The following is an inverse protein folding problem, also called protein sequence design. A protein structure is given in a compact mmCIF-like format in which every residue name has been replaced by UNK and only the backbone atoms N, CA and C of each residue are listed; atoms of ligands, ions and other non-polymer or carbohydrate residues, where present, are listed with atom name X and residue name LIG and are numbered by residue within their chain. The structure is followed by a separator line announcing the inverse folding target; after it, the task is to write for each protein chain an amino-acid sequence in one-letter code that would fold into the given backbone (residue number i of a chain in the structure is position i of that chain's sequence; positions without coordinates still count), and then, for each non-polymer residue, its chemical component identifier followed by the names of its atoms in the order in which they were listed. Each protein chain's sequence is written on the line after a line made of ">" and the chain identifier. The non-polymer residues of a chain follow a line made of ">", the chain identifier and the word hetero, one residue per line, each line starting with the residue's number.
data_IF_004450022672
#
_entry.id   IF_004450022672
#
_cell.length_a   1.000
_cell.length_b   1.000
_cell.length_c   1.000
_cell.angle_alpha   90.00
_cell.angle_beta   90.00
_cell.angle_gamma   90.00
#
_symmetry.space_group_name_H-M   'P 1'
#
loop_
_entity.id
_entity.type
_entity.pdbx_description
1 polymer ?
#
# COMPACT_ATOMS: atom_id res chain seq x y z
N UNK A 1 15.95 -81.81 69.24
CA UNK A 1 14.86 -81.03 69.74
C UNK A 1 15.43 -79.73 69.96
N UNK A 2 16.69 -79.50 70.08
CA UNK A 2 17.48 -77.84 70.18
C UNK A 2 18.04 -77.44 69.12
N UNK A 3 18.41 -78.29 68.16
CA UNK A 3 18.89 -77.91 66.58
C UNK A 3 17.72 -77.41 65.62
N UNK A 4 16.55 -77.66 65.60
CA UNK A 4 15.62 -77.01 64.75
C UNK A 4 15.05 -76.45 65.08
N UNK A 5 15.10 -75.66 66.74
CA UNK A 5 14.89 -74.06 66.82
C UNK A 5 15.83 -73.19 66.08
N UNK A 6 17.30 -73.27 66.03
CA UNK A 6 18.05 -72.44 66.03
C UNK A 6 18.03 -72.37 64.41
N UNK A 7 18.18 -73.18 64.08
CA UNK A 7 17.88 -72.86 62.43
C UNK A 7 16.68 -72.36 61.89
N UNK A 8 14.84 -72.51 62.81
CA UNK A 8 14.46 -71.68 62.45
C UNK A 8 14.45 -70.45 62.85
N UNK A 9 15.23 -69.99 63.75
CA UNK A 9 15.25 -68.35 64.09
C UNK A 9 16.59 -67.99 63.49
N UNK A 10 17.31 -68.65 62.79
CA UNK A 10 18.49 -68.31 61.50
C UNK A 10 17.90 -67.87 60.61
N UNK A 11 17.27 -68.81 59.91
CA UNK A 11 16.13 -68.81 58.58
C UNK A 11 14.90 -67.48 58.95
N UNK A 12 14.75 -67.21 60.15
CA UNK A 12 13.76 -65.75 59.91
C UNK A 12 14.45 -64.57 60.16
N UNK A 13 15.82 -64.59 60.75
CA UNK A 13 16.50 -64.03 61.07
C UNK A 13 17.33 -63.17 59.50
N UNK A 14 17.38 -64.74 58.63
CA UNK A 14 17.80 -64.31 57.00
C UNK A 14 16.51 -63.96 56.48
N UNK A 15 15.61 -64.34 56.19
CA UNK A 15 14.08 -63.57 55.90
C UNK A 15 13.58 -62.71 56.43
N UNK A 16 14.40 -62.15 57.61
CA UNK A 16 14.02 -60.79 57.87
C UNK A 16 14.83 -59.81 57.55
N UNK A 17 16.12 -60.40 57.05
CA UNK A 17 17.56 -59.27 56.60
C UNK A 17 16.93 -59.44 55.12
N UNK A 18 16.74 -60.47 54.29
CA UNK A 18 15.93 -60.24 52.62
C UNK A 18 15.12 -59.33 53.50
N UNK A 19 13.92 -59.29 53.84
CA UNK A 19 12.60 -58.88 53.64
C UNK A 19 13.27 -56.62 54.38
N UNK A 20 14.14 -56.79 55.34
CA UNK A 20 14.56 -55.28 55.08
C UNK A 20 15.62 -54.86 54.18
N UNK A 21 16.65 -55.64 53.20
CA UNK A 21 17.26 -55.71 51.82
C UNK A 21 15.90 -55.07 50.79
N UNK A 22 14.99 -55.74 50.83
CA UNK A 22 14.22 -55.84 49.72
C UNK A 22 13.55 -53.99 49.73
N UNK A 23 12.87 -53.43 51.04
CA UNK A 23 12.45 -52.36 51.68
C UNK A 23 13.17 -51.44 51.58
N UNK A 24 14.70 -51.53 51.57
CA UNK A 24 16.10 -50.52 51.04
C UNK A 24 15.52 -50.50 49.61
N UNK A 25 15.62 -51.79 48.72
CA UNK A 25 15.81 -51.89 47.60
C UNK A 25 14.46 -50.74 46.94
N UNK A 26 13.39 -51.15 47.42
CA UNK A 26 12.04 -50.32 47.23
C UNK A 26 11.92 -49.00 47.79
N UNK A 27 12.77 -48.58 48.70
CA UNK A 27 12.65 -47.58 49.17
C UNK A 27 13.79 -46.73 48.37
N UNK A 28 14.43 -47.18 48.18
CA UNK A 28 15.76 -46.55 46.69
C UNK A 28 15.07 -46.61 45.53
N UNK A 29 14.30 -47.31 45.05
CA UNK A 29 13.13 -47.49 43.97
C UNK A 29 12.16 -45.85 43.62
N UNK A 30 11.54 -46.29 45.50
CA UNK A 30 10.60 -45.03 45.29
C UNK A 30 11.11 -43.79 45.21
N UNK A 31 12.34 -43.47 45.99
CA UNK A 31 12.99 -42.05 46.09
C UNK A 31 13.64 -41.66 44.63
N UNK A 32 14.00 -42.56 44.08
CA UNK A 32 14.71 -42.26 42.51
C UNK A 32 13.25 -41.84 41.56
N UNK A 33 12.59 -42.79 42.00
CA UNK A 33 11.07 -42.29 41.24
C UNK A 33 10.63 -40.93 41.58
N UNK A 34 10.55 -40.65 43.10
CA UNK A 34 10.45 -39.26 43.41
C UNK A 34 11.26 -38.14 42.71
N UNK A 35 12.26 -38.53 42.65
CA UNK A 35 13.22 -37.25 41.97
C UNK A 35 13.31 -37.27 40.58
N UNK A 36 12.96 -38.30 40.20
CA UNK A 36 12.57 -38.44 38.95
C UNK A 36 11.64 -37.45 38.45
N UNK A 37 10.28 -37.87 39.07
CA UNK A 37 9.03 -37.06 39.03
C UNK A 37 8.85 -35.67 39.10
N UNK A 38 10.06 -35.15 40.31
CA UNK A 38 10.04 -34.03 41.03
C UNK A 38 11.09 -32.85 39.72
N UNK A 39 12.09 -33.98 39.36
CA UNK A 39 12.95 -33.30 37.93
C UNK A 39 12.03 -32.61 36.87
N UNK A 40 11.18 -33.44 36.58
CA UNK A 40 10.19 -33.26 35.38
C UNK A 40 9.34 -32.45 36.04
N UNK A 41 8.67 -32.18 36.89
CA UNK A 41 7.89 -31.23 37.59
C UNK A 41 8.74 -29.60 37.22
N UNK A 42 9.79 -29.75 37.72
CA UNK A 42 11.22 -28.51 37.63
C UNK A 42 11.09 -28.10 36.15
N UNK A 43 11.38 -29.27 35.31
CA UNK A 43 11.44 -28.91 34.28
C UNK A 43 10.02 -28.07 33.28
N UNK A 44 9.01 -29.05 33.69
CA UNK A 44 7.50 -28.48 32.93
C UNK A 44 7.26 -27.31 33.68
N UNK A 45 7.83 -26.64 34.88
CA UNK A 45 7.61 -25.29 35.42
C UNK A 45 8.62 -24.24 34.76
N UNK A 46 10.34 -24.38 34.21
CA UNK A 46 10.52 -23.60 33.76
C UNK A 46 10.34 -23.52 32.08
N UNK A 47 9.62 -24.91 31.49
CA UNK A 47 9.16 -24.76 30.02
C UNK A 47 7.93 -23.59 30.03
N UNK A 48 7.17 -23.95 30.87
CA UNK A 48 5.63 -23.12 31.31
C UNK A 48 5.96 -21.38 31.04
N UNK A 49 6.69 -21.26 31.54
CA UNK A 49 6.56 -19.45 31.04
C UNK A 49 7.50 -19.17 29.21
N UNK A 50 8.46 -20.20 29.28
CA UNK A 50 8.84 -20.15 27.62
C UNK A 50 8.07 -20.64 26.53
N UNK A 51 6.88 -21.47 27.10
CA UNK A 51 6.02 -21.42 26.08
C UNK A 51 4.87 -19.87 26.14
N UNK A 52 4.54 -19.61 26.99
CA UNK A 52 4.14 -18.40 27.46
C UNK A 52 4.78 -16.98 26.41
N UNK A 53 5.72 -16.95 26.78
CA UNK A 53 6.76 -16.20 25.88
C UNK A 53 6.59 -16.38 24.37
N UNK A 54 6.71 -17.67 23.80
CA UNK A 54 6.48 -17.97 22.90
C UNK A 54 5.14 -18.04 22.00
N UNK A 55 4.58 -18.07 22.23
CA UNK A 55 3.01 -17.60 22.02
C UNK A 55 3.02 -16.36 22.41
N UNK A 56 3.39 -15.40 23.17
CA UNK A 56 3.23 -14.00 22.97
C UNK A 56 3.77 -13.39 21.36
N UNK A 57 5.01 -13.53 21.26
CA UNK A 57 6.36 -13.72 20.23
C UNK A 57 5.07 -13.98 18.73
N UNK A 58 4.77 -15.27 19.27
CA UNK A 58 3.91 -15.87 18.01
C UNK A 58 2.90 -14.78 17.52
N UNK A 59 2.01 -13.98 18.29
CA UNK A 59 0.62 -13.09 18.10
C UNK A 59 1.19 -11.77 17.73
N UNK A 60 2.67 -11.17 18.49
CA UNK A 60 3.07 -10.20 17.78
C UNK A 60 3.53 -9.89 16.05
N UNK A 61 4.09 -11.46 16.07
CA UNK A 61 4.66 -11.70 14.70
C UNK A 61 3.08 -11.56 14.01
N UNK A 62 2.41 -12.36 14.21
CA UNK A 62 1.05 -12.43 13.46
C UNK A 62 0.39 -11.18 13.50
N UNK A 63 0.44 -10.44 14.47
CA UNK A 63 0.31 -8.68 13.59
C UNK A 63 0.31 -8.12 12.91
N UNK A 64 2.09 -8.20 12.97
CA UNK A 64 2.96 -7.49 12.31
C UNK A 64 2.47 -7.83 10.64
N UNK A 65 2.58 -9.35 10.33
CA UNK A 65 2.06 -9.63 9.23
C UNK A 65 0.35 -9.21 9.04
N UNK A 66 -0.47 -9.14 9.72
CA UNK A 66 -1.53 -8.40 9.63
C UNK A 66 -1.47 -7.05 8.88
N UNK A 67 -0.45 -6.12 9.66
CA UNK A 67 0.05 -4.71 9.43
C UNK A 67 0.74 -4.56 8.29
N UNK A 68 1.28 -5.62 7.87
CA UNK A 68 2.06 -5.25 6.38
C UNK A 68 0.82 -5.83 4.74
N UNK A 69 -0.51 -6.90 5.54
CA UNK A 69 -1.44 -6.92 4.83
C UNK A 69 -2.51 -5.26 4.38
N UNK A 70 -2.30 -5.15 5.69
CA UNK A 70 -3.51 -3.27 5.88
C UNK A 70 -2.39 -2.12 5.06
N UNK A 71 -1.03 -2.26 5.47
CA UNK A 71 -0.03 -1.20 4.29
C UNK A 71 -0.52 -1.58 2.89
N UNK A 72 -0.25 -2.80 2.68
CA UNK A 72 -0.35 -3.08 1.05
C UNK A 72 -1.93 -2.93 0.26
N UNK A 73 -2.84 -2.76 1.18
CA UNK A 73 -4.47 -2.60 1.01
C UNK A 73 -4.22 -0.70 0.78
N UNK A 74 -3.63 -0.18 1.82
CA UNK A 74 -3.57 1.37 1.82
C UNK A 74 -2.67 1.72 0.38
N UNK A 75 -1.44 1.01 0.26
CA UNK A 75 -0.99 1.30 -0.84
C UNK A 75 -1.43 1.46 -2.43
N UNK A 76 -2.19 -0.25 -2.27
CA UNK A 76 -3.64 0.08 -3.99
C UNK A 76 -4.28 1.17 -3.64
N UNK A 77 -4.92 0.99 -2.82
CA UNK A 77 -6.03 2.21 -2.41
C UNK A 77 -5.17 3.72 -3.40
N UNK A 78 -4.31 4.38 -2.70
CA UNK A 78 -3.06 4.82 -2.94
C UNK A 78 -3.11 5.33 -4.54
N UNK A 79 -2.58 4.02 -5.40
CA UNK A 79 -2.65 4.08 -6.09
C UNK A 79 -3.91 4.19 -7.30
N UNK A 80 -4.99 3.53 -6.58
CA UNK A 80 -6.22 3.97 -7.59
C UNK A 80 -6.89 5.22 -7.51
N UNK A 81 -6.37 6.15 -6.08
CA UNK A 81 -6.80 7.42 -6.13
C UNK A 81 -6.09 8.58 -7.04
N UNK A 82 -4.18 7.67 -6.88
CA UNK A 82 -3.44 8.98 -8.40
C UNK A 82 -4.05 7.98 -10.09
N UNK A 83 -4.32 7.38 -10.04
CA UNK A 83 -5.58 6.73 -11.45
C UNK A 83 -6.39 7.97 -11.42
N UNK A 84 -7.23 7.71 -10.46
CA UNK A 84 -8.57 8.91 -10.52
C UNK A 84 -8.18 10.22 -10.86
N UNK A 85 -7.31 10.72 -10.20
CA UNK A 85 -6.64 11.81 -10.43
C UNK A 85 -6.41 12.22 -11.29
N UNK A 86 -5.48 11.00 -12.13
CA UNK A 86 -5.07 11.19 -14.01
C UNK A 86 -6.28 11.01 -15.06
N UNK A 87 -7.34 10.15 -14.59
CA UNK A 87 -8.34 10.13 -15.84
C UNK A 87 -9.09 11.53 -15.40
N UNK A 88 -9.67 12.49 -14.07
CA UNK A 88 -9.46 13.31 -14.16
C UNK A 88 -8.92 14.94 -14.76
N UNK A 89 -7.92 14.49 -14.91
CA UNK A 89 -6.73 15.46 -15.86
C UNK A 89 -7.31 15.49 -17.06
N UNK A 90 -7.38 14.27 -17.56
CA UNK A 90 -7.83 13.53 -18.94
C UNK A 90 -9.18 14.24 -19.36
N UNK A 91 -9.95 14.05 -18.81
CA UNK A 91 -11.50 14.59 -18.53
C UNK A 91 -11.45 15.96 -19.10
N UNK A 92 -10.76 17.04 -18.54
CA UNK A 92 -10.73 18.29 -18.37
C UNK A 92 -9.97 18.77 -19.51
N UNK A 93 -8.67 17.94 -19.98
CA UNK A 93 -8.15 18.48 -21.01
C UNK A 93 -8.97 18.24 -22.61
N UNK A 94 -9.77 17.40 -22.64
CA UNK A 94 -10.40 16.91 -23.67
C UNK A 94 -11.64 17.66 -23.84
N UNK A 95 -11.88 18.09 -22.37
CA UNK A 95 -12.93 19.27 -22.55
C UNK A 95 -12.60 20.67 -23.33
N UNK A 96 -11.15 20.85 -22.88
CA UNK A 96 -10.50 22.66 -23.34
C UNK A 96 -10.58 21.79 -24.59
N UNK A 97 -9.69 20.77 -25.12
CA UNK A 97 -9.07 20.66 -26.35
C UNK A 97 -11.06 20.53 -27.07
N UNK A 98 -12.07 20.40 -27.08
CA UNK A 98 -13.46 20.37 -27.52
C UNK A 98 -13.61 22.09 -27.81
N UNK A 99 -13.88 22.65 -26.62
CA UNK A 99 -13.83 24.42 -26.17
C UNK A 99 -13.11 24.80 -27.42
N UNK A 100 -11.52 24.38 -28.20
CA UNK A 100 -10.73 25.28 -28.71
C UNK A 100 -11.81 24.74 -30.43
N UNK A 101 -11.67 23.51 -30.23
CA UNK A 101 -12.24 23.24 -31.85
C UNK A 101 -13.52 24.14 -32.18
N UNK A 102 -14.22 24.27 -31.33
CA UNK A 102 -15.57 25.25 -31.33
C UNK A 102 -15.06 26.37 -31.56
N UNK A 103 -14.07 27.00 -30.60
CA UNK A 103 -14.07 28.61 -30.85
C UNK A 103 -13.33 28.14 -32.55
N UNK A 104 -12.41 27.27 -32.95
CA UNK A 104 -11.67 27.56 -34.27
C UNK A 104 -13.24 27.23 -35.42
N UNK A 105 -14.15 26.48 -35.01
CA UNK A 105 -15.24 26.64 -36.24
C UNK A 105 -16.29 27.88 -35.62
N UNK A 106 -16.05 28.76 -34.39
CA UNK A 106 -16.77 29.62 -34.73
C UNK A 106 -16.27 30.94 -35.54
N UNK A 107 -14.85 30.98 -35.51
CA UNK A 107 -13.98 31.93 -35.90
C UNK A 107 -13.52 31.60 -37.56
N UNK A 108 -13.39 30.40 -37.77
CA UNK A 108 -14.00 30.10 -39.65
C UNK A 108 -15.08 30.21 -39.66
N UNK A 109 -16.29 30.61 -39.33
CA UNK A 109 -17.77 30.76 -39.61
C UNK A 109 -17.97 32.54 -39.96
N UNK A 110 -17.03 33.13 -38.67
CA UNK A 110 -16.69 34.61 -39.07
C UNK A 110 -15.90 35.02 -40.38
N UNK A 111 -14.84 34.47 -40.75
CA UNK A 111 -14.11 34.48 -41.84
C UNK A 111 -14.88 34.17 -43.34
N UNK A 112 -15.86 33.23 -42.81
CA UNK A 112 -16.40 32.72 -43.91
C UNK A 112 -17.49 34.09 -44.89
N UNK A 113 -17.91 34.59 -43.45
CA UNK A 113 -19.12 35.43 -43.48
C UNK A 113 -18.38 37.06 -43.96
N UNK A 114 -17.20 37.28 -43.76
CA UNK A 114 -16.30 38.23 -44.21
C UNK A 114 -15.96 37.98 -45.07
N UNK A 115 -15.80 36.97 -45.84
CA UNK A 115 -15.45 36.49 -47.61
C UNK A 115 -16.90 37.30 -48.33
N UNK A 116 -17.74 35.90 -47.85
CA UNK A 116 -18.82 36.40 -48.40
C UNK A 116 -19.68 37.80 -48.58
N UNK A 117 -19.21 38.95 -47.68
CA UNK A 117 -19.66 40.25 -47.64
C UNK A 117 -19.15 41.04 -48.54
N UNK A 118 -17.85 40.65 -49.04
CA UNK A 118 -16.72 41.44 -49.64
C UNK A 118 -17.37 40.85 -51.54
N UNK A 119 -17.54 39.60 -51.42
CA UNK A 119 -17.02 38.90 -52.65
C UNK A 119 -19.00 39.73 -53.51
N UNK A 120 -20.42 39.28 -52.63
CA UNK A 120 -21.51 40.04 -52.97
C UNK A 120 -21.17 41.70 -53.26
N UNK A 121 -20.12 42.44 -52.86
CA UNK A 121 -20.02 43.90 -52.84
C UNK A 121 -19.60 44.15 -54.11
N UNK A 122 -18.08 43.15 -54.27
CA UNK A 122 -17.71 43.18 -55.85
C UNK A 122 -18.69 42.11 -57.00
N UNK A 123 -19.73 41.80 -57.04
CA UNK A 123 -20.66 41.09 -57.69
C UNK A 123 -22.15 41.90 -57.71
N UNK A 124 -22.10 43.07 -56.65
CA UNK A 124 -22.92 44.09 -56.93
C UNK A 124 -22.65 45.40 -58.11
N UNK A 125 -21.45 45.58 -57.51
CA UNK A 125 -20.31 46.65 -58.72
C UNK A 125 -20.29 46.09 -60.13
N UNK A 126 -20.14 44.62 -60.25
CA UNK A 126 -20.06 44.41 -61.60
C UNK A 126 -21.41 44.21 -62.29
N UNK A 127 -22.25 43.79 -61.21
CA UNK A 127 -24.06 43.69 -61.93
C UNK A 127 -24.62 45.41 -62.18
N UNK A 128 -23.88 46.59 -61.56
CA UNK A 128 -24.21 47.80 -61.73
C UNK A 128 -23.05 49.00 -63.06
N UNK A 129 -22.14 47.92 -63.18
CA UNK A 129 -21.82 48.38 -64.47
C UNK A 129 -22.16 47.55 -65.98
N UNK A 130 -22.73 46.60 -65.71
CA UNK A 130 -23.44 45.80 -66.34
C UNK A 130 -24.75 46.22 -67.16
N UNK A 131 -25.42 47.08 -65.93
CA UNK A 131 -26.71 47.49 -66.18
C UNK A 131 -26.29 48.74 -66.78
N UNK A 132 -25.28 49.25 -66.72
CA UNK A 132 -24.78 51.07 -67.24
C UNK A 132 -24.75 50.40 -68.76
N UNK A 133 -24.04 49.86 -69.03
CA UNK A 133 -23.78 49.23 -70.38
C UNK A 133 -25.13 48.87 -71.20
N UNK A 134 -26.23 47.93 -70.61
CA UNK A 134 -27.35 47.43 -71.25
C UNK A 134 -27.94 48.56 -71.10
N UNK A 135 -28.06 50.11 -71.03
CA UNK A 135 -28.59 51.30 -71.12
C UNK A 135 -28.14 52.04 -72.07
N UNK A 136 -26.96 51.49 -72.30
CA UNK A 136 -26.29 52.60 -73.45
C UNK A 136 -26.64 51.65 -74.90
N UNK A 137 -26.60 50.21 -74.41
CA UNK A 137 -26.75 49.23 -75.75
C UNK A 137 -28.28 49.68 -76.41
N UNK A 138 -29.61 50.15 -75.39
CA UNK A 138 -30.57 50.60 -75.30
C UNK A 138 -30.80 51.89 -76.22
N UNK A 139 -30.15 52.66 -75.63
CA UNK A 139 -30.36 54.02 -76.08
C UNK A 139 -29.70 54.21 -77.26
N UNK A 140 -28.82 53.17 -77.89
CA UNK A 140 -28.62 53.21 -79.39
C UNK A 140 -29.23 52.26 -80.19
N UNK A 141 -30.04 51.12 -79.85
CA UNK A 141 -31.24 50.70 -80.46
C UNK A 141 -32.39 51.79 -80.66
N UNK A 142 -32.70 52.40 -79.46
CA UNK A 142 -33.64 53.66 -79.56
C UNK A 142 -33.26 54.37 -80.83
N UNK A 143 -32.66 54.94 -80.81
CA UNK A 143 -31.77 55.63 -82.01
C UNK A 143 -32.02 55.13 -83.54
N UNK A 144 -31.79 53.83 -83.70
CA UNK A 144 -32.27 53.06 -85.15
C UNK A 144 -33.14 52.47 -85.44
N UNK A 145 -34.35 52.17 -84.26
CA UNK A 145 -35.95 52.27 -84.53
C UNK A 145 -36.76 53.61 -84.93
N UNK A 146 -35.79 54.70 -84.37
CA UNK A 146 -36.49 56.46 -85.21
C UNK A 146 -35.97 56.00 -86.65
N UNK A 147 -34.65 55.58 -86.82
CA UNK A 147 -34.62 55.75 -88.54
C UNK A 147 -35.14 55.16 -89.20
N UNK A 148 -35.91 53.54 -88.75
CA UNK A 148 -36.57 52.96 -89.15
C UNK A 148 -38.49 52.94 -89.31
N UNK A 149 -38.73 54.19 -88.21
CA UNK A 149 -40.17 54.26 -87.45
C UNK A 149 -40.99 55.62 -88.79
N UNK A 150 -40.36 55.97 -90.13
CA UNK A 150 -40.36 56.62 -91.45
C UNK A 150 -41.48 56.03 -91.94
N UNK A 151 -42.04 54.52 -92.04
CA UNK A 151 -43.01 53.66 -92.90
C UNK A 151 -44.02 53.25 -92.68
N UNK A 152 -45.15 53.16 -91.11
CA UNK A 152 -45.48 52.24 -91.01
C UNK A 152 -46.96 53.03 -90.23
N UNK A 153 -47.45 53.73 -90.53
CA UNK A 153 -48.65 54.34 -90.14
C UNK A 153 -50.22 53.42 -89.92
N UNK A 154 -49.89 52.18 -89.74
CA UNK A 154 -51.46 51.49 -89.57
C UNK A 154 -51.25 50.43 -88.62
N UNK A 155 -50.11 50.11 -88.26
CA UNK A 155 -49.69 48.99 -87.20
C UNK A 155 -49.29 49.85 -86.19
N UNK A 156 -49.49 51.44 -85.98
CA UNK A 156 -49.19 52.38 -84.92
C UNK A 156 -50.39 52.24 -84.13
N UNK A 157 -51.94 51.83 -84.34
CA UNK A 157 -52.89 51.89 -83.26
C UNK A 157 -53.10 50.73 -82.37
N UNK A 158 -52.88 49.38 -83.26
CA UNK A 158 -53.00 48.17 -82.21
C UNK A 158 -51.42 48.29 -81.41
N UNK A 159 -50.31 48.37 -81.99
CA UNK A 159 -49.03 48.79 -81.39
C UNK A 159 -49.03 50.13 -80.39
N UNK A 160 -50.28 51.16 -79.63
CA UNK A 160 -50.42 51.63 -78.91
C UNK A 160 -51.05 51.22 -77.94
N UNK A 161 -52.10 50.21 -78.25
CA UNK A 161 -53.05 49.39 -77.32
C UNK A 161 -52.37 48.53 -76.64
N UNK A 162 -51.72 47.89 -77.21
CA UNK A 162 -50.24 46.76 -76.85
C UNK A 162 -49.12 47.09 -75.87
N UNK A 163 -48.66 48.39 -76.48
CA UNK A 163 -48.17 49.09 -75.76
C UNK A 163 -48.50 49.66 -74.54
N UNK A 164 -49.58 50.63 -74.47
CA UNK A 164 -50.60 50.77 -73.33
C UNK A 164 -50.92 49.80 -72.34
N UNK A 165 -51.12 48.32 -72.48
CA UNK A 165 -51.25 47.44 -71.37
C UNK A 165 -49.93 46.58 -70.79
N UNK A 166 -48.97 46.83 -71.47
CA UNK A 166 -47.97 46.52 -71.50
C UNK A 166 -47.23 47.13 -70.65
N UNK A 167 -47.28 48.85 -70.32
CA UNK A 167 -46.92 49.26 -69.43
C UNK A 167 -47.55 49.32 -68.20
N UNK A 168 -49.54 49.33 -67.93
CA UNK A 168 -49.80 49.04 -67.25
C UNK A 168 -49.78 47.55 -66.73
N UNK A 169 -49.23 46.39 -67.10
CA UNK A 169 -48.83 45.64 -66.82
C UNK A 169 -47.57 45.33 -65.94
N UNK A 170 -46.51 46.44 -66.38
CA UNK A 170 -45.19 46.42 -65.92
C UNK A 170 -45.23 47.38 -65.02
N UNK A 171 -46.32 48.45 -64.62
CA UNK A 171 -46.78 49.15 -63.85
C UNK A 171 -46.83 48.01 -62.23
N UNK A 172 -47.74 47.34 -62.85
CA UNK A 172 -48.39 46.57 -61.14
C UNK A 172 -47.72 45.46 -60.99
N UNK A 173 -46.57 44.94 -62.24
CA UNK A 173 -45.41 44.19 -62.05
C UNK A 173 -44.32 44.58 -60.79
N UNK A 174 -44.20 46.28 -61.26
CA UNK A 174 -42.98 46.74 -59.68
C UNK A 174 -43.92 46.58 -58.69
N UNK A 175 -45.62 46.78 -58.84
CA UNK A 175 -45.94 47.28 -57.29
C UNK A 175 -46.08 45.61 -56.39
N UNK A 176 -46.10 44.75 -57.47
CA UNK A 176 -46.59 43.04 -56.22
C UNK A 176 -44.69 42.96 -56.16
N UNK A 177 -43.63 43.39 -56.99
CA UNK A 177 -42.09 43.25 -56.63
C UNK A 177 -42.39 43.92 -55.58
N UNK A 178 -42.49 45.40 -55.42
CA UNK A 178 -42.23 46.06 -54.21
C UNK A 178 -42.98 45.72 -53.34
N UNK A 179 -44.92 45.33 -52.95
CA UNK A 179 -45.27 44.19 -51.80
C UNK A 179 -44.06 42.59 -51.58
N UNK A 180 -43.72 42.14 -52.41
CA UNK A 180 -43.15 40.87 -52.28
C UNK A 180 -41.46 41.36 -51.41
N UNK A 181 -40.90 41.89 -51.79
CA UNK A 181 -39.81 42.86 -50.93
C UNK A 181 -40.30 43.05 -49.64
N UNK A 182 -41.47 43.91 -49.03
CA UNK A 182 -41.77 44.46 -48.41
C UNK A 182 -42.19 43.27 -46.83
N UNK A 183 -42.55 42.14 -47.92
CA UNK A 183 -42.74 40.89 -47.22
C UNK A 183 -41.78 39.81 -46.61
N UNK A 184 -40.72 40.07 -47.72
CA UNK A 184 -39.55 39.19 -47.04
C UNK A 184 -38.83 40.11 -46.44
N UNK A 185 -38.61 41.12 -46.49
CA UNK A 185 -37.89 42.08 -45.07
C UNK A 185 -38.34 41.78 -44.29
N UNK A 186 -39.98 41.57 -43.64
CA UNK A 186 -40.59 41.51 -42.20
C UNK A 186 -40.37 39.83 -42.02
N UNK A 187 -40.56 39.10 -42.95
CA UNK A 187 -40.02 37.81 -42.52
C UNK A 187 -38.77 37.33 -42.20
N UNK A 188 -37.39 38.36 -42.99
CA UNK A 188 -36.11 38.22 -42.29
C UNK A 188 -36.23 38.81 -40.99
N UNK A 189 -36.51 39.69 -40.77
CA UNK A 189 -36.49 40.45 -39.48
C UNK A 189 -37.16 39.69 -38.31
N UNK A 190 -37.93 38.67 -38.62
CA UNK A 190 -38.96 38.02 -37.96
C UNK A 190 -37.99 36.64 -37.53
N UNK A 191 -37.20 36.54 -38.52
CA UNK A 191 -36.70 34.78 -38.33
C UNK A 191 -35.33 35.43 -37.38
N UNK A 192 -34.65 36.60 -37.40
CA UNK A 192 -33.68 37.05 -36.98
C UNK A 192 -33.67 37.53 -34.99
N UNK A 193 -35.25 38.17 -35.19
CA UNK A 193 -35.20 37.92 -33.59
C UNK A 193 -35.81 37.13 -33.08
N UNK A 194 -36.25 35.73 -33.52
CA UNK A 194 -36.27 34.89 -33.24
C UNK A 194 -34.77 34.12 -33.07
N UNK A 195 -34.36 34.37 -34.22
CA UNK A 195 -32.76 33.56 -34.11
C UNK A 195 -31.89 34.28 -32.56
N UNK A 196 -32.00 35.50 -32.30
CA UNK A 196 -31.37 36.16 -31.60
C UNK A 196 -31.92 35.37 -30.07
N UNK A 197 -32.73 35.66 -29.92
CA UNK A 197 -33.51 34.78 -28.44
C UNK A 197 -33.20 33.56 -28.52
N UNK A 198 -33.16 33.00 -29.82
CA UNK A 198 -32.77 31.29 -29.14
C UNK A 198 -31.23 31.11 -28.80
N UNK A 199 -30.65 32.05 -29.57
CA UNK A 199 -29.07 32.08 -29.34
C UNK A 199 -28.25 32.52 -27.97
N UNK A 200 -29.44 34.16 -27.73
CA UNK A 200 -29.38 34.44 -25.56
C UNK A 200 -29.32 33.07 -24.77
N UNK A 201 -30.41 32.34 -25.18
CA UNK A 201 -31.05 31.03 -24.30
C UNK A 201 -29.82 29.88 -24.47
N UNK A 202 -29.61 29.72 -25.68
CA UNK A 202 -28.24 28.79 -25.87
C UNK A 202 -27.39 29.17 -24.93
N UNK A 203 -26.83 30.14 -25.58
CA UNK A 203 -25.37 31.13 -24.27
C UNK A 203 -25.75 31.15 -22.99
N UNK A 204 -27.11 31.32 -22.28
CA UNK A 204 -27.56 31.23 -21.10
C UNK A 204 -27.34 29.26 -20.27
N UNK A 205 -27.76 28.36 -21.35
CA UNK A 205 -28.04 27.21 -21.32
C UNK A 205 -26.48 26.71 -21.08
N UNK A 206 -25.52 27.50 -21.60
CA UNK A 206 -23.82 26.75 -22.63
C UNK A 206 -23.36 27.25 -20.90
N UNK A 207 -23.64 28.58 -20.43
CA UNK A 207 -22.97 29.10 -19.19
C UNK A 207 -23.06 28.02 -18.04
N UNK A 208 -24.86 27.58 -18.17
CA UNK A 208 -24.99 27.23 -16.64
C UNK A 208 -24.61 25.80 -16.64
N UNK A 209 -24.48 24.73 -17.97
CA UNK A 209 -23.72 23.85 -18.25
C UNK A 209 -22.57 23.69 -17.50
N UNK A 210 -21.88 24.66 -18.40
CA UNK A 210 -19.94 24.94 -17.73
C UNK A 210 -20.04 25.03 -16.44
N UNK A 211 -20.87 26.29 -15.72
CA UNK A 211 -21.24 25.96 -14.36
C UNK A 211 -20.91 24.62 -13.29
N UNK A 212 -22.08 24.00 -14.08
CA UNK A 212 -22.29 23.41 -13.42
C UNK A 212 -21.18 21.76 -13.37
N UNK A 213 -20.96 22.25 -14.59
CA UNK A 213 -19.28 20.76 -14.80
C UNK A 213 -18.42 21.54 -14.29
N UNK A 214 -17.99 22.33 -13.84
CA UNK A 214 -16.73 23.17 -13.25
C UNK A 214 -17.06 22.81 -11.82
N UNK A 215 -18.27 22.58 -11.05
CA UNK A 215 -18.49 22.64 -9.92
C UNK A 215 -18.30 21.17 -9.67
N UNK A 216 -19.16 20.24 -10.68
CA UNK A 216 -18.77 18.25 -10.39
C UNK A 216 -17.16 17.92 -10.33
N UNK A 217 -16.59 18.61 -11.53
CA UNK A 217 -15.20 18.08 -11.35
C UNK A 217 -14.43 19.11 -10.52
N UNK A 218 -14.59 19.90 -9.83
CA UNK A 218 -13.83 20.43 -8.23
C UNK A 218 -14.64 19.74 -7.10
N UNK A 219 -15.78 19.22 -7.30
CA UNK A 219 -16.27 18.50 -6.24
C UNK A 219 -15.68 17.32 -6.27
N UNK A 220 -15.64 16.83 -7.29
CA UNK A 220 -15.10 15.23 -7.78
C UNK A 220 -12.98 15.14 -7.13
N UNK A 221 -12.85 16.71 -7.34
CA UNK A 221 -11.48 16.57 -6.87
C UNK A 221 -11.35 16.73 -5.59
N UNK A 222 -11.95 17.53 -5.06
CA UNK A 222 -12.37 17.52 -3.58
C UNK A 222 -12.21 16.17 -2.84
N UNK A 223 -13.36 15.44 -3.29
CA UNK A 223 -13.50 13.99 -2.95
C UNK A 223 -12.17 12.86 -2.94
N UNK A 224 -11.68 12.94 -3.68
CA UNK A 224 -10.19 12.40 -4.13
C UNK A 224 -9.07 13.00 -3.21
N UNK A 225 -8.83 14.27 -3.35
CA UNK A 225 -7.99 14.76 -1.63
C UNK A 225 -8.21 14.41 -1.04
N UNK A 226 -9.59 14.49 -0.09
CA UNK A 226 -10.14 13.95 1.41
C UNK A 226 -9.05 12.22 1.22
N UNK A 227 -9.70 11.93 0.47
CA UNK A 227 -9.55 10.10 -0.01
C UNK A 227 -8.26 10.17 0.42
N UNK A 228 -7.22 10.95 -0.48
CA UNK A 228 -5.84 10.67 0.08
C UNK A 228 -5.39 11.34 1.36
N UNK A 229 -5.65 12.00 2.15
CA UNK A 229 -5.02 12.64 2.83
C UNK A 229 -5.84 11.74 4.20
N UNK A 230 -6.96 10.89 3.86
CA UNK A 230 -7.20 10.36 5.03
C UNK A 230 -6.27 8.87 4.82
N UNK A 231 -5.73 8.15 3.41
CA UNK A 231 -5.40 7.05 3.60
C UNK A 231 -3.90 7.51 3.84
N UNK A 232 -3.25 8.58 3.60
CA UNK A 232 -2.03 9.30 4.03
C UNK A 232 -2.05 9.28 5.83
N UNK A 233 -3.06 9.70 6.33
CA UNK A 233 -3.19 9.57 8.11
C UNK A 233 -3.24 8.10 8.37
N UNK A 234 -4.32 7.41 7.85
CA UNK A 234 -4.11 5.81 7.85
C UNK A 234 -2.97 5.18 7.67
N UNK A 235 -2.20 5.61 6.71
CA UNK A 235 -0.56 5.23 7.14
C UNK A 235 0.20 4.95 7.92
N UNK A 236 0.66 6.76 8.05
CA UNK A 236 1.11 7.58 9.40
C UNK A 236 0.86 6.84 10.41
N UNK A 237 -0.61 6.47 10.77
CA UNK A 237 -0.90 5.97 12.18
C UNK A 237 -0.24 4.33 12.08
N UNK A 238 -0.41 3.54 11.21
CA UNK A 238 -0.04 2.04 10.84
C UNK A 238 1.36 2.11 10.51
N UNK A 239 2.35 2.90 10.63
CA UNK A 239 3.67 3.06 10.30
C UNK A 239 3.87 3.35 12.00
N UNK A 240 3.52 4.46 12.64
CA UNK A 240 3.42 4.48 14.26
C UNK A 240 3.49 3.15 15.38
N UNK A 241 2.27 2.64 14.59
CA UNK A 241 1.87 1.31 15.06
C UNK A 241 3.06 0.02 14.69
N UNK A 242 3.46 0.12 14.07
CA UNK A 242 4.16 -0.98 13.74
C UNK A 242 5.73 -0.68 14.29
N UNK A 243 5.93 -0.06 14.68
CA UNK A 243 7.25 1.21 14.94
C UNK A 243 7.41 0.68 16.33
N UNK A 244 5.88 0.73 17.32
CA UNK A 244 5.82 -0.08 18.73
C UNK A 244 5.73 -0.81 18.53
N UNK A 245 5.51 -1.76 18.13
CA UNK A 245 5.78 -3.14 18.16
C UNK A 245 6.93 -4.18 17.73
N UNK A 246 7.71 -3.11 16.93
CA UNK A 246 9.16 -3.30 16.61
C UNK A 246 9.50 -3.17 17.70
N UNK A 247 9.60 -2.00 18.62
CA UNK A 247 10.53 -1.64 20.09
C UNK A 247 10.42 -2.82 20.93
N UNK A 248 8.91 -2.85 21.17
CA UNK A 248 8.70 -4.12 22.13
C UNK A 248 9.56 -5.30 21.52
N UNK A 249 9.28 -5.66 20.76
CA UNK A 249 10.15 -6.90 20.01
C UNK A 249 11.56 -6.80 20.51
N UNK A 250 12.24 -5.90 20.05
CA UNK A 250 13.55 -5.27 20.10
C UNK A 250 14.01 -5.39 21.84
N UNK A 251 13.12 -4.49 22.80
CA UNK A 251 13.38 -4.98 24.28
C UNK A 251 13.33 -6.37 24.68
N UNK A 252 12.38 -7.04 24.06
CA UNK A 252 11.80 -8.34 24.58
C UNK A 252 13.16 -9.29 24.23
N UNK A 253 13.58 -9.10 23.14
CA UNK A 253 14.86 -9.57 22.81
C UNK A 253 16.14 -9.26 23.21
N UNK A 254 16.57 -7.99 23.88
CA UNK A 254 17.81 -7.35 24.51
C UNK A 254 17.22 -7.87 26.10
N UNK A 255 16.21 -8.11 26.32
CA UNK A 255 16.31 -8.75 28.43
C UNK A 255 16.40 -10.00 28.12
N UNK A 256 16.17 -10.62 27.11
CA UNK A 256 16.45 -11.94 26.89
C UNK A 256 18.33 -12.17 26.75
N UNK A 257 18.67 -11.26 25.92
CA UNK A 257 20.15 -12.00 26.13
C UNK A 257 21.00 -11.15 27.13
N UNK A 258 20.70 -10.29 27.52
CA UNK A 258 21.09 -9.73 29.37
C UNK A 258 21.03 -11.12 30.41
N UNK A 259 19.64 -11.69 29.99
CA UNK A 259 19.17 -13.13 31.17
C UNK A 259 19.91 -14.31 31.16
N UNK A 260 20.44 -14.59 29.75
CA UNK A 260 21.28 -15.24 29.19
C UNK A 260 22.92 -15.02 29.73
N UNK A 261 23.04 -13.77 29.22
CA UNK A 261 24.29 -13.60 29.35
C UNK A 261 24.60 -13.34 31.21
N UNK A 262 23.65 -13.31 32.31
CA UNK A 262 23.70 -12.92 33.59
C UNK A 262 23.93 -14.56 33.74
N UNK A 263 23.08 -15.41 33.10
CA UNK A 263 23.30 -17.02 33.48
C UNK A 263 24.29 -17.88 33.40
N UNK A 264 25.48 -17.49 32.02
CA UNK A 264 26.52 -17.52 31.72
C UNK A 264 27.31 -17.14 32.84
N UNK A 265 27.26 -15.74 33.28
CA UNK A 265 28.27 -15.35 34.30
C UNK A 265 27.94 -16.10 35.60
N UNK A 266 26.80 -16.35 35.83
CA UNK A 266 26.36 -17.24 37.10
C UNK A 266 26.87 -18.67 36.94
N UNK A 267 26.75 -19.50 35.96
CA UNK A 267 27.07 -20.43 35.28
C UNK A 267 29.11 -20.90 35.66
N UNK A 268 29.85 -19.44 35.25
CA UNK A 268 30.88 -19.35 34.87
C UNK A 268 31.48 -19.10 36.03
N UNK A 269 30.27 -18.05 37.17
CA UNK A 269 30.99 -18.38 38.85
C UNK A 269 30.67 -19.48 39.58
N UNK A 270 29.98 -20.16 39.55
CA UNK A 270 29.57 -21.57 39.74
C UNK A 270 30.80 -22.72 39.81
N UNK A 271 31.21 -22.68 38.26
CA UNK A 271 32.22 -23.11 37.77
C UNK A 271 33.71 -22.94 38.38
N UNK A 272 33.85 -21.66 38.52
CA UNK A 272 34.98 -21.20 39.20
C UNK A 272 35.11 -21.42 40.74
N UNK A 273 33.71 -21.56 41.28
CA UNK A 273 33.02 -21.95 43.03
C UNK A 273 33.65 -23.70 43.37
N UNK A 274 33.70 -24.28 42.42
CA UNK A 274 33.34 -25.41 42.41
C UNK A 274 34.79 -26.19 42.14
N UNK A 275 36.30 -25.59 41.62
CA UNK A 275 37.15 -25.25 41.07
C UNK A 275 37.83 -24.92 42.34
N UNK A 276 37.19 -24.27 42.89
CA UNK A 276 38.16 -23.13 44.06
C UNK A 276 37.75 -24.38 45.27
N UNK A 277 36.56 -24.48 45.45
CA UNK A 277 36.54 -25.75 46.57
C UNK A 277 37.52 -27.12 46.20
N UNK A 278 37.15 -27.56 44.63
CA UNK A 278 38.06 -28.76 44.41
C UNK A 278 39.71 -28.40 45.03
N UNK A 279 40.15 -27.34 45.04
CA UNK A 279 41.63 -26.96 44.98
C UNK A 279 41.37 -27.09 46.62
N UNK A 280 40.36 -26.70 47.31
CA UNK A 280 41.08 -26.68 48.88
C UNK A 280 40.98 -27.81 49.63
N UNK A 281 39.87 -28.89 48.91
CA UNK A 281 39.70 -30.03 49.36
C UNK A 281 41.11 -31.01 48.64
N UNK A 282 41.48 -30.70 47.51
CA UNK A 282 42.83 -31.35 47.82
C UNK A 282 43.86 -30.83 48.19
N UNK A 283 43.80 -29.58 48.64
CA UNK A 283 44.95 -29.19 49.53
C UNK A 283 44.81 -29.37 51.48
N UNK A 284 43.43 -29.82 52.00
CA UNK A 284 43.05 -30.60 53.05
C UNK A 284 43.68 -31.96 52.72
N UNK A 285 43.41 -32.50 51.82
CA UNK A 285 43.65 -34.45 51.53
C UNK A 285 45.20 -34.26 51.52
N UNK A 286 45.67 -33.20 50.85
CA UNK A 286 47.30 -33.07 51.12
C UNK A 286 47.96 -33.21 52.07
N UNK A 287 47.25 -32.01 53.61
CA UNK A 287 47.26 -31.48 54.59
C UNK A 287 46.94 -33.09 55.26
N UNK A 288 46.32 -33.20 55.77
CA UNK A 288 45.86 -34.79 56.18
C UNK A 288 46.85 -36.25 55.76
N UNK A 289 47.01 -36.23 54.81
CA UNK A 289 48.18 -37.01 54.08
C UNK A 289 49.39 -36.96 54.77
N UNK A 290 50.02 -35.69 54.51
CA UNK A 290 51.03 -34.88 55.51
C UNK A 290 50.87 -35.25 56.96
N UNK A 291 50.25 -35.07 57.78
CA UNK A 291 49.91 -35.26 59.01
C UNK A 291 49.86 -37.13 59.29
N UNK A 292 48.97 -37.61 58.26
CA UNK A 292 49.12 -39.30 58.43
C UNK A 292 50.62 -39.36 58.48
N UNK A 293 51.30 -39.26 57.56
CA UNK A 293 52.88 -39.72 57.37
C UNK A 293 53.36 -39.60 58.45
N UNK A 294 53.43 -38.01 59.02
CA UNK A 294 54.22 -37.33 60.02
C UNK A 294 53.41 -38.80 61.17
N UNK A 295 52.33 -39.24 61.33
CA UNK A 295 52.34 -40.32 62.16
C UNK A 295 52.23 -41.73 62.04
N UNK A 296 52.41 -41.67 60.72
CA UNK A 296 53.27 -43.52 60.77
C UNK A 296 54.67 -43.08 60.88
N UNK A 297 55.47 -42.08 60.75
CA UNK A 297 56.82 -42.33 61.36
C UNK A 297 56.73 -42.25 62.53
N UNK A 298 55.94 -41.50 63.34
CA UNK A 298 55.98 -41.93 64.91
C UNK A 298 55.97 -42.74 65.22
N UNK A 299 54.82 -43.70 64.39
CA UNK A 299 54.65 -45.18 64.91
C UNK A 299 56.00 -46.05 64.80
N UNK A 300 56.24 -46.00 63.92
CA UNK A 300 57.88 -46.68 63.40
C UNK A 300 59.05 -46.38 64.22
N UNK A 301 58.79 -44.60 65.00
CA UNK A 301 59.67 -44.77 65.97
C UNK A 301 59.51 -45.48 67.16
N UNK A 302 58.10 -45.53 67.72
CA UNK A 302 57.70 -46.12 68.93
C UNK A 302 57.88 -47.84 68.69
N UNK A 303 57.97 -48.58 67.20
CA UNK A 303 57.98 -49.75 67.16
C UNK A 303 59.78 -49.95 67.42
N UNK A 304 60.62 -49.15 67.10
CA UNK A 304 62.17 -49.20 66.84
C UNK A 304 62.41 -49.74 68.84
N UNK A 305 62.00 -49.19 69.70
CA UNK A 305 62.35 -49.38 70.57
C UNK A 305 62.28 -50.43 71.58
N UNK A 306 60.89 -50.89 71.48
CA UNK A 306 60.82 -52.75 71.84
C UNK A 306 61.11 -53.96 71.60
N UNK A 307 62.09 -54.06 70.58
CA UNK A 307 63.07 -55.19 69.59
C UNK A 307 64.28 -55.44 70.14
N UNK A 308 65.00 -54.84 71.31
CA UNK A 308 66.56 -55.41 71.35
C UNK A 308 66.59 -56.06 72.91
N UNK A 309 65.73 -57.16 73.60
CA UNK A 309 66.17 -57.34 74.02
C UNK A 309 65.34 -59.37 73.95
N UNK A 310 65.61 -60.68 73.22
CA UNK A 310 66.11 -61.60 73.57
C UNK A 310 66.55 -62.30 72.75
N UNK A 311 67.89 -62.97 72.68
CA UNK A 311 68.28 -64.50 72.63
C UNK A 311 69.54 -64.44 72.58
N UNK A 312 70.28 -65.22 73.37
CA UNK A 312 72.03 -65.54 73.24
C UNK A 312 72.17 -66.92 73.49
N UNK A 313 73.18 -67.88 72.22
CA UNK A 313 73.58 -69.13 72.19
C UNK A 313 72.72 -70.29 72.46
N UNK A 314 73.46 -71.00 71.34
CA UNK A 314 73.96 -72.04 71.39
C UNK A 314 74.49 -73.06 70.05
N UNK A 315 75.22 -73.01 69.54
CA UNK A 315 76.47 -74.20 69.41
C UNK A 315 76.84 -74.88 67.90
N UNK A 316 77.72 -75.89 67.40
CA UNK A 316 78.94 -75.65 66.41
C UNK A 316 79.38 -76.30 65.60
N UNK A 317 80.17 -76.16 64.86
CA UNK A 317 81.25 -77.08 63.82
C UNK A 317 80.72 -78.00 62.36
N UNK A 318 81.71 -77.44 61.38
CA UNK A 318 82.04 -77.92 60.83
C UNK A 318 81.87 -78.90 59.70
N UNK A 319 81.80 -78.92 58.50
CA UNK A 319 82.78 -79.87 57.70
C UNK A 319 82.45 -79.73 56.00
N UNK A 320 83.78 -78.86 55.22
CA UNK A 320 83.41 -79.34 53.71
C UNK A 320 82.95 -80.14 53.17
N UNK A 321 82.06 -79.19 51.76
CA UNK A 321 83.15 -79.29 50.59
C UNK A 321 82.91 -78.29 49.31
#
# INVERSE_FOLDING_TARGET
>A
MREAWGDQLRQQNKEEVTKLEEKKRENEYETARGEALERRRQEEEKCHPEKQRAETLLQQIEELKLQETKATKLKKEQENLLKQQRELENLEEERKQMEEQRRKKDLGRFLRHQCDVQLRRRAQQIQEELETDRQILSTLLEKEDEDQRRQIARRERAVADVAWMKRVIEEQLQLEKEREAELETIFREEAKKIWEKREEEWEREKVARDRLMSEVLAGRRRQIQEKMELNRRAQEESIKYREQLIKELEEAKESREKEQEEEQQRACRRELQAQGTEHSLREEEEQQEGWARQHLEELEQQEGEQGWHSRFYSYPRAAWT
#
